data_IF_980130444069
#
_entry.id   IF_980130444069
#
_cell.length_a   1.000
_cell.length_b   1.000
_cell.length_c   1.000
_cell.angle_alpha   90.00
_cell.angle_beta   90.00
_cell.angle_gamma   90.00
#
_symmetry.space_group_name_H-M   'P 1'
#
loop_
_entity.id
_entity.type
_entity.pdbx_description
1 polymer ?
#
# COMPACT_ATOMS: atom_id res chain seq x y z
N UNK A 1 -37.59 -49.69 -5.47
CA UNK A 1 -37.89 -48.22 -4.63
C UNK A 1 -36.51 -48.12 -4.52
N UNK A 2 -36.41 -47.38 -5.59
CA UNK A 2 -34.93 -46.17 -4.77
C UNK A 2 -35.43 -45.28 -4.56
N UNK A 3 -34.55 -45.17 -3.28
CA UNK A 3 -35.07 -43.96 -2.52
C UNK A 3 -33.32 -42.95 -2.23
N UNK A 4 -33.22 -42.02 -3.17
CA UNK A 4 -31.86 -40.93 -3.24
C UNK A 4 -32.32 -40.05 -2.88
N UNK A 5 -31.96 -39.91 -0.85
CA UNK A 5 -32.21 -38.67 -0.42
C UNK A 5 -31.29 -36.98 -1.32
N UNK A 6 -32.12 -36.47 -1.47
CA UNK A 6 -31.64 -35.11 -2.15
C UNK A 6 -30.38 -34.35 -1.81
N UNK A 7 -30.04 -33.94 -2.47
CA UNK A 7 -29.15 -33.15 -2.52
C UNK A 7 -29.45 -31.77 -1.84
N UNK A 8 -29.01 -31.34 -0.64
CA UNK A 8 -29.00 -30.03 0.07
C UNK A 8 -28.49 -29.21 -0.61
N UNK A 9 -29.11 -28.38 -1.25
CA UNK A 9 -29.15 -26.69 -1.64
C UNK A 9 -28.39 -26.49 0.00
N UNK A 10 -26.79 -26.14 -0.37
CA UNK A 10 -26.64 -25.43 0.71
C UNK A 10 -26.83 -23.59 0.22
N UNK A 11 -27.39 -23.00 0.95
CA UNK A 11 -28.01 -21.40 1.06
C UNK A 11 -26.60 -20.61 0.68
N UNK A 12 -27.14 -19.46 -0.68
CA UNK A 12 -25.37 -18.90 -0.99
C UNK A 12 -25.38 -17.89 0.21
N UNK A 13 -23.95 -18.36 0.65
CA UNK A 13 -23.45 -17.44 1.72
C UNK A 13 -23.96 -16.06 1.39
N UNK A 14 -24.72 -15.58 2.52
CA UNK A 14 -24.82 -14.21 2.35
C UNK A 14 -24.03 -13.19 2.64
N UNK A 15 -22.93 -13.09 1.87
CA UNK A 15 -22.10 -11.91 1.49
C UNK A 15 -22.61 -10.87 1.31
N UNK A 16 -23.19 -9.72 1.92
CA UNK A 16 -23.18 -8.47 1.65
C UNK A 16 -22.57 -8.09 0.04
N UNK A 17 -23.99 -8.02 -0.53
CA UNK A 17 -23.34 -7.47 -1.73
C UNK A 17 -22.22 -6.21 -2.04
N UNK A 18 -21.22 -6.03 -2.79
CA UNK A 18 -20.66 -5.47 -2.96
C UNK A 18 -21.25 -4.30 -4.04
N UNK A 19 -22.65 -4.35 -3.82
CA UNK A 19 -22.92 -3.14 -5.04
C UNK A 19 -22.99 -1.65 -5.26
N UNK A 20 -23.32 -0.74 -5.41
CA UNK A 20 -23.23 0.42 -5.49
C UNK A 20 -23.06 1.25 -4.60
N UNK A 21 -24.10 1.26 -3.91
CA UNK A 21 -23.98 1.54 -2.11
C UNK A 21 -22.79 1.41 -1.54
N UNK A 22 -22.45 0.26 -1.43
CA UNK A 22 -20.94 -0.40 -0.92
C UNK A 22 -19.85 0.45 -1.31
N UNK A 23 -20.02 0.40 -2.36
CA UNK A 23 -18.68 1.58 -3.65
C UNK A 23 -18.78 2.58 -2.90
N UNK A 24 -19.97 3.32 -2.74
CA UNK A 24 -20.35 4.57 -2.76
C UNK A 24 -19.53 4.66 -1.08
N UNK A 25 -19.81 4.23 -0.42
CA UNK A 25 -19.35 4.06 0.93
C UNK A 25 -17.86 3.71 1.35
N UNK A 26 -17.13 2.81 0.42
CA UNK A 26 -15.84 2.69 0.25
C UNK A 26 -14.89 3.84 -0.53
N UNK A 27 -16.03 4.54 -1.15
CA UNK A 27 -15.05 5.93 -1.88
C UNK A 27 -15.30 7.13 -1.00
N UNK A 28 -16.40 7.17 0.40
CA UNK A 28 -16.71 7.95 1.15
C UNK A 28 -15.47 7.77 2.42
N UNK A 29 -15.06 6.60 2.78
CA UNK A 29 -14.31 6.32 3.82
C UNK A 29 -13.08 6.45 3.14
N UNK A 30 -12.55 6.29 1.96
CA UNK A 30 -10.91 6.23 1.70
C UNK A 30 -10.51 6.59 0.18
N UNK A 31 -11.07 7.81 -0.64
CA UNK A 31 -10.48 8.59 -1.77
C UNK A 31 -9.66 9.65 -1.02
N UNK A 32 -9.62 10.01 0.21
CA UNK A 32 -8.46 11.14 0.32
C UNK A 32 -7.28 10.30 0.90
N UNK A 33 -7.48 9.21 1.54
CA UNK A 33 -6.32 8.81 2.32
C UNK A 33 -5.55 8.04 0.62
N UNK A 34 -6.68 7.47 -0.08
CA UNK A 34 -5.40 6.70 -1.64
C UNK A 34 -4.90 8.21 -2.28
N UNK A 35 -5.67 9.11 -2.05
CA UNK A 35 -5.02 10.87 -2.44
C UNK A 35 -3.68 10.69 -2.02
N UNK A 36 -4.01 11.50 -0.53
CA UNK A 36 -2.65 11.07 0.16
C UNK A 36 -1.59 10.16 0.03
N UNK A 37 -2.05 9.29 -0.47
CA UNK A 37 -0.85 8.05 -0.28
C UNK A 37 -0.30 8.65 -1.27
N UNK A 38 -0.45 8.44 -2.96
CA UNK A 38 0.04 9.21 -3.51
C UNK A 38 0.78 10.77 -4.46
N UNK A 39 -0.06 11.65 -3.17
CA UNK A 39 0.92 12.82 -3.36
C UNK A 39 1.91 12.82 -2.48
N UNK A 40 2.13 11.92 -0.78
CA UNK A 40 3.09 12.11 -0.22
C UNK A 40 4.37 11.01 -1.22
N UNK A 41 4.49 10.57 -2.17
CA UNK A 41 4.88 9.25 -3.03
C UNK A 41 5.36 9.65 -4.23
N UNK A 42 4.49 10.66 -4.81
CA UNK A 42 5.08 10.93 -6.36
C UNK A 42 6.17 12.36 -6.04
N UNK A 43 6.80 12.59 -7.60
CA UNK A 43 7.97 13.49 -7.39
C UNK A 43 7.70 14.91 -7.92
N UNK A 44 7.68 15.71 -6.43
CA UNK A 44 7.71 16.87 -6.43
C UNK A 44 6.62 17.24 -5.82
N UNK A 45 6.16 16.19 -4.93
CA UNK A 45 4.37 16.57 -4.79
C UNK A 45 3.43 15.82 -5.42
N UNK A 46 4.05 15.58 -6.92
CA UNK A 46 3.32 14.72 -8.06
C UNK A 46 2.34 16.31 -8.61
N UNK A 47 2.25 15.86 -9.77
CA UNK A 47 0.92 16.90 -10.85
C UNK A 47 -0.34 16.24 -9.65
N UNK A 48 -0.86 17.45 -9.03
CA UNK A 48 -2.07 17.20 -8.22
C UNK A 48 -3.03 15.90 -9.63
N UNK A 49 -3.41 15.93 -10.53
CA UNK A 49 -3.41 15.31 -11.38
C UNK A 49 -3.13 13.74 -11.41
N UNK A 50 -2.14 13.52 -11.34
CA UNK A 50 -1.44 12.44 -11.59
C UNK A 50 -1.58 11.23 -10.20
N UNK A 51 -2.03 12.29 -8.85
CA UNK A 51 -2.12 11.38 -7.46
C UNK A 51 -3.86 11.21 -8.01
N UNK A 52 -4.73 12.00 -8.24
CA UNK A 52 -6.20 12.15 -8.44
C UNK A 52 -6.41 10.72 -9.20
N UNK A 53 -5.82 10.66 -10.60
CA UNK A 53 -5.68 9.35 -11.32
C UNK A 53 -5.39 8.15 -11.04
N UNK A 54 -4.28 7.97 -10.15
CA UNK A 54 -3.80 6.75 -9.50
C UNK A 54 -4.76 6.21 -8.60
N UNK A 55 -5.38 7.19 -7.74
CA UNK A 55 -6.34 7.17 -6.87
C UNK A 55 -8.06 6.79 -7.33
N UNK A 56 -8.05 7.22 -8.24
CA UNK A 56 -9.07 6.97 -9.29
C UNK A 56 -8.73 5.35 -9.76
N UNK A 57 -7.91 5.23 -10.39
CA UNK A 57 -7.81 4.02 -10.65
C UNK A 57 -7.61 2.88 -9.92
N UNK A 58 -6.85 3.06 -8.59
CA UNK A 58 -7.24 2.12 -7.13
C UNK A 58 -8.96 1.92 -7.32
N UNK A 59 -9.77 2.94 -7.04
CA UNK A 59 -11.06 2.64 -6.74
C UNK A 59 -11.77 2.01 -7.89
N UNK A 60 -11.31 2.48 -9.34
CA UNK A 60 -11.75 1.42 -10.37
C UNK A 60 -11.43 0.15 -10.28
N UNK A 61 -10.41 -0.34 -10.03
CA UNK A 61 -9.73 -1.72 -9.85
C UNK A 61 -10.72 -2.15 -8.49
N UNK A 62 -10.94 -1.54 -7.96
CA UNK A 62 -11.42 -1.88 -6.66
C UNK A 62 -13.43 -2.34 -7.07
N UNK A 63 -14.02 -1.25 -7.94
CA UNK A 63 -15.13 -1.93 -8.69
C UNK A 63 -14.99 -2.86 -9.23
N UNK A 64 -13.88 -2.93 -10.29
CA UNK A 64 -14.11 -4.22 -11.33
C UNK A 64 -13.70 -5.27 -10.33
N UNK A 65 -12.92 -5.33 -9.55
CA UNK A 65 -12.58 -6.54 -8.50
C UNK A 65 -13.21 -6.76 -7.01
N UNK A 66 -14.56 -6.34 -6.63
CA UNK A 66 -15.38 -5.80 -6.02
C UNK A 66 -15.49 -6.99 -4.88
N UNK A 67 -15.70 -8.36 -5.84
CA UNK A 67 -15.95 -9.57 -5.06
C UNK A 67 -14.40 -10.40 -4.22
N UNK A 68 -13.28 -9.47 -4.41
CA UNK A 68 -12.14 -9.95 -3.98
C UNK A 68 -11.34 -9.00 -3.02
N UNK A 69 -12.51 -7.87 -3.01
CA UNK A 69 -11.73 -7.00 -1.34
C UNK A 69 -12.57 -7.66 -0.62
N UNK A 70 -11.80 -8.04 0.56
CA UNK A 70 -12.04 -8.95 2.05
C UNK A 70 -12.78 -7.07 2.71
N UNK A 71 -14.42 -8.26 3.42
CA UNK A 71 -15.45 -7.48 3.87
C UNK A 71 -14.24 -7.14 5.60
N UNK A 72 -14.42 -5.39 5.44
CA UNK A 72 -13.77 -5.16 7.49
C UNK A 72 -12.10 -4.93 6.67
N UNK A 73 -11.68 -5.17 5.89
CA UNK A 73 -10.20 -5.07 5.22
C UNK A 73 -10.36 -4.25 3.86
N UNK A 74 -11.08 -3.60 3.15
CA UNK A 74 -10.89 -2.67 2.03
C UNK A 74 -9.47 -1.66 2.71
N UNK A 75 -9.40 -0.73 3.41
CA UNK A 75 -8.33 -0.11 3.19
C UNK A 75 -6.77 -0.45 2.69
N UNK A 76 -6.58 -1.85 3.72
CA UNK A 76 -5.20 -2.37 3.28
C UNK A 76 -5.46 -3.40 2.10
N UNK A 77 -6.36 -3.22 1.51
CA UNK A 77 -6.43 -4.03 0.08
C UNK A 77 -6.46 -2.61 -1.23
N UNK A 78 -6.73 -2.15 -0.75
CA UNK A 78 -6.74 -0.62 -1.61
C UNK A 78 -5.23 -0.19 -1.34
N UNK A 79 -4.61 -0.30 -0.78
CA UNK A 79 -3.33 0.47 -0.13
C UNK A 79 -2.40 -0.70 -1.02
N UNK A 80 -2.44 -1.90 -0.71
CA UNK A 80 -1.67 -2.85 -1.51
C UNK A 80 -1.71 -2.89 -3.24
N UNK A 81 -3.19 -2.09 -3.69
CA UNK A 81 -3.35 -2.03 -5.13
C UNK A 81 -2.91 -0.99 -4.98
N UNK A 82 -2.89 0.38 -4.75
CA UNK A 82 -1.67 1.38 -4.74
C UNK A 82 -0.55 1.31 -4.56
N UNK A 83 0.58 0.03 -3.72
CA UNK A 83 1.68 0.11 -4.64
C UNK A 83 1.76 -0.31 -5.72
N UNK A 84 1.26 -1.42 -6.17
CA UNK A 84 1.30 -2.08 -7.78
C UNK A 84 1.24 -0.66 -8.30
N UNK A 85 0.16 0.16 -8.62
CA UNK A 85 0.00 0.63 -9.47
C UNK A 85 1.30 2.02 -9.50
N UNK A 86 1.48 2.64 -8.41
CA UNK A 86 2.57 3.69 -8.36
C UNK A 86 3.86 2.92 -8.75
N UNK A 87 4.20 1.36 -8.46
CA UNK A 87 5.11 0.71 -9.14
C UNK A 87 4.90 0.58 -10.55
N UNK A 88 4.52 1.09 -11.30
CA UNK A 88 3.52 0.81 -12.75
C UNK A 88 4.07 2.54 -13.44
N UNK A 89 3.22 3.38 -12.80
CA UNK A 89 3.45 4.51 -13.10
C UNK A 89 4.62 4.74 -13.26
N UNK A 90 5.83 4.64 -11.85
CA UNK A 90 7.14 4.82 -11.78
C UNK A 90 8.02 4.36 -13.36
N UNK A 91 7.89 2.96 -13.32
CA UNK A 91 8.37 2.00 -14.42
C UNK A 91 7.67 3.06 -15.92
N UNK A 92 6.31 3.36 -16.63
CA UNK A 92 6.36 4.00 -17.43
C UNK A 92 7.35 5.48 -17.60
N UNK A 93 7.54 6.42 -16.16
CA UNK A 93 7.99 7.90 -16.39
C UNK A 93 9.34 7.28 -16.42
N UNK A 94 9.97 5.88 -16.49
CA UNK A 94 11.44 5.94 -16.43
C UNK A 94 11.74 5.48 -17.59
N UNK A 95 10.79 5.29 -18.74
CA UNK A 95 10.77 4.27 -20.05
C UNK A 95 11.50 3.04 -19.93
N UNK A 96 11.53 2.26 -19.00
CA UNK A 96 11.80 0.73 -18.72
C UNK A 96 10.92 0.14 -19.49
N UNK A 97 11.96 -1.25 -20.14
CA UNK A 97 10.94 -1.96 -20.63
C UNK A 97 9.72 -2.74 -19.75
N UNK A 98 8.56 -2.95 -20.25
CA UNK A 98 7.35 -3.41 -19.34
C UNK A 98 7.54 -5.11 -18.82
N UNK A 99 8.59 -5.84 -19.38
CA UNK A 99 8.91 -6.86 -19.24
C UNK A 99 8.92 -7.40 -18.10
N UNK A 100 8.85 -6.38 -16.83
CA UNK A 100 9.28 -7.36 -15.24
C UNK A 100 8.22 -6.64 -14.46
N UNK A 101 7.29 -7.30 -14.22
CA UNK A 101 6.20 -7.33 -13.23
C UNK A 101 7.32 -7.09 -11.88
N UNK A 102 7.26 -6.34 -11.36
CA UNK A 102 7.79 -6.06 -9.71
C UNK A 102 7.52 -7.32 -9.36
N UNK A 103 8.21 -7.89 -8.53
CA UNK A 103 7.56 -9.07 -7.41
C UNK A 103 6.95 -8.26 -6.17
N UNK A 104 7.82 -6.98 -5.81
CA UNK A 104 7.21 -6.04 -4.89
C UNK A 104 6.68 -5.02 -5.22
N UNK A 105 5.17 -4.51 -4.64
CA UNK A 105 4.94 -3.24 -4.97
C UNK A 105 5.51 -2.03 -4.06
N UNK A 106 6.17 -1.15 -4.75
CA UNK A 106 6.62 0.40 -4.45
C UNK A 106 8.36 0.06 -3.63
N UNK A 107 8.67 0.07 -5.11
CA UNK A 107 10.32 0.94 -5.05
C UNK A 107 10.45 2.55 -4.72
N UNK A 108 9.90 3.09 -3.30
CA UNK A 108 10.00 4.70 -3.68
C UNK A 108 11.34 5.11 -3.54
N UNK A 109 11.59 6.05 -4.43
CA UNK A 109 12.88 6.38 -4.30
C UNK A 109 12.84 7.84 -3.18
N UNK A 110 13.91 7.81 -2.35
CA UNK A 110 13.30 8.61 -1.09
C UNK A 110 13.67 10.07 -1.79
N UNK A 111 14.20 10.17 -2.86
CA UNK A 111 14.26 11.94 -3.53
C UNK A 111 13.49 11.86 -4.00
N UNK A 112 12.13 11.23 -3.62
CA UNK A 112 10.48 11.40 -4.68
C UNK A 112 9.62 11.55 -3.70
N UNK A 113 10.13 11.27 -2.10
CA UNK A 113 9.22 11.62 -1.28
C UNK A 113 8.66 13.43 -1.13
N UNK A 114 7.82 13.68 -0.31
CA UNK A 114 7.12 14.96 0.42
C UNK A 114 7.94 14.80 1.33
N UNK A 115 9.32 14.97 1.58
CA UNK A 115 9.92 15.02 3.18
C UNK A 115 10.94 16.64 2.36
N UNK A 116 10.12 17.73 3.87
CA UNK A 116 10.99 18.98 3.38
C UNK A 116 12.11 18.88 4.13
N UNK A 117 12.75 17.99 5.31
CA UNK A 117 13.82 17.97 5.69
C UNK A 117 15.23 16.59 5.10
N UNK A 118 15.85 17.61 4.79
CA UNK A 118 16.70 16.64 4.08
C UNK A 118 18.03 15.45 4.66
N UNK A 119 17.71 16.10 5.99
CA UNK A 119 18.68 14.89 6.85
C UNK A 119 18.05 13.65 7.17
N UNK A 120 16.29 13.60 7.08
CA UNK A 120 15.12 12.49 7.25
C UNK A 120 15.46 11.72 5.86
N UNK A 121 15.20 12.77 4.49
CA UNK A 121 15.52 11.90 2.88
C UNK A 121 16.72 11.58 3.25
N UNK A 122 18.18 11.60 3.48
CA UNK A 122 19.09 11.11 3.65
C UNK A 122 19.06 10.13 4.31
N UNK A 123 18.85 9.99 5.67
CA UNK A 123 18.22 8.93 6.30
C UNK A 123 17.64 7.61 5.64
N UNK A 124 16.30 8.18 5.25
CA UNK A 124 15.56 6.91 4.90
C UNK A 124 16.17 6.42 3.10
N UNK A 125 17.44 7.50 2.66
CA UNK A 125 18.28 6.81 1.97
C UNK A 125 18.83 6.00 1.99
N UNK A 126 19.59 5.72 3.12
CA UNK A 126 20.55 4.08 3.33
C UNK A 126 19.59 2.75 4.03
N UNK A 127 18.27 3.10 4.12
CA UNK A 127 17.33 2.33 4.21
C UNK A 127 17.22 1.10 2.62
N UNK A 128 16.70 0.03 2.55
CA UNK A 128 15.85 -0.74 1.71
C UNK A 128 14.99 -0.33 1.72
N UNK A 129 14.35 -0.90 0.56
CA UNK A 129 13.02 -0.31 0.14
C UNK A 129 11.67 -0.64 0.72
N UNK A 130 12.22 -2.03 1.22
CA UNK A 130 10.88 -2.83 2.11
C UNK A 130 11.28 -2.25 3.06
N UNK A 131 12.34 -1.91 4.20
CA UNK A 131 12.27 -1.08 5.38
C UNK A 131 11.29 -0.14 5.28
N UNK A 132 12.05 0.42 4.13
CA UNK A 132 11.52 2.30 4.46
C UNK A 132 9.86 2.88 3.80
N UNK A 133 9.23 1.23 2.85
CA UNK A 133 7.93 1.25 2.86
C UNK A 133 6.91 0.76 3.77
N UNK A 134 7.61 -0.12 4.61
CA UNK A 134 7.29 -0.52 6.15
C UNK A 134 6.75 0.70 6.75
N UNK A 135 7.96 1.33 7.32
CA UNK A 135 7.84 2.40 7.82
C UNK A 135 7.13 3.67 7.59
N UNK A 136 6.75 3.72 6.56
CA UNK A 136 5.88 4.91 5.65
C UNK A 136 4.45 4.52 5.70
N UNK A 137 4.65 3.36 5.37
CA UNK A 137 3.22 2.54 5.96
C UNK A 137 2.25 2.58 7.35
N UNK A 138 3.26 3.17 7.93
CA UNK A 138 2.99 2.68 9.48
C UNK A 138 2.95 4.69 9.66
N UNK A 139 3.75 5.25 9.15
CA UNK A 139 4.50 6.68 9.69
C UNK A 139 3.26 7.63 9.24
N UNK A 140 2.77 7.45 7.70
CA UNK A 140 2.08 7.95 6.97
C UNK A 140 0.51 7.57 7.15
N UNK A 141 0.70 6.07 6.92
CA UNK A 141 -0.82 5.71 5.85
C UNK A 141 -1.40 4.91 7.59
N UNK A 142 -0.57 5.30 8.79
CA UNK A 142 -1.51 4.64 10.10
C UNK A 142 -1.13 3.38 10.47
N UNK A 143 -0.97 2.93 9.44
CA UNK A 143 -1.24 1.28 9.52
C UNK A 143 -0.28 0.32 10.59
N UNK A 144 -0.93 -0.69 11.30
CA UNK A 144 -0.68 -1.33 12.37
C UNK A 144 -1.33 -2.65 12.40
N UNK A 145 -0.77 -3.39 13.51
CA UNK A 145 -1.17 -4.99 13.20
C UNK A 145 -1.92 -5.41 11.98
N UNK A 146 -3.02 -5.92 12.07
CA UNK A 146 -3.11 -7.04 11.03
C UNK A 146 -3.64 -6.40 9.61
N UNK A 147 -3.86 -5.12 9.55
CA UNK A 147 -3.74 -4.09 8.94
C UNK A 147 -2.72 -3.86 7.37
N UNK A 148 -1.12 -3.85 8.48
CA UNK A 148 -0.24 -4.01 8.00
C UNK A 148 0.67 -5.13 7.70
N UNK A 149 -0.23 -6.39 8.12
CA UNK A 149 0.49 -7.95 7.81
C UNK A 149 -0.55 -8.03 6.40
N UNK A 150 -1.70 -7.52 5.86
CA UNK A 150 -2.09 -7.93 5.04
C UNK A 150 -1.97 -6.97 3.87
N UNK A 151 -1.20 -5.82 3.73
CA UNK A 151 -0.81 -4.53 2.74
C UNK A 151 1.09 -5.48 2.65
N UNK A 152 1.39 -6.16 3.12
CA UNK A 152 2.92 -6.57 3.24
C UNK A 152 2.52 -8.24 2.94
N UNK A 153 1.09 -9.05 2.51
CA UNK A 153 1.05 -10.36 2.26
C UNK A 153 1.95 -11.20 3.49
N UNK A 154 1.81 -10.76 4.61
CA UNK A 154 2.63 -11.94 5.67
C UNK A 154 1.72 -11.89 6.94
N UNK A 155 2.38 -12.89 7.72
CA UNK A 155 1.30 -12.92 8.91
C UNK A 155 1.56 -11.46 10.16
N UNK A 156 0.64 -11.11 10.73
CA UNK A 156 0.77 -10.46 11.94
C UNK A 156 1.77 -10.28 12.49
N UNK A 157 2.93 -11.41 13.27
CA UNK A 157 4.03 -12.06 13.63
C UNK A 157 4.64 -11.41 12.92
N UNK A 158 4.93 -11.59 11.39
CA UNK A 158 5.76 -11.27 10.56
C UNK A 158 6.15 -10.23 10.25
N UNK A 159 4.91 -8.97 10.21
CA UNK A 159 4.97 -7.97 9.95
C UNK A 159 5.10 -6.83 11.18
N UNK A 160 5.08 -7.32 12.68
CA UNK A 160 5.75 -6.95 13.79
C UNK A 160 7.49 -6.71 13.68
N UNK A 161 7.48 -8.28 13.58
CA UNK A 161 9.07 -8.41 13.51
C UNK A 161 9.74 -7.45 12.35
N UNK A 162 9.05 -7.33 11.25
CA UNK A 162 9.57 -6.37 9.95
C UNK A 162 9.90 -5.57 10.09
N UNK A 163 8.76 -4.63 11.26
CA UNK A 163 8.87 -3.10 11.55
C UNK A 163 9.68 -2.90 12.66
N UNK A 164 9.84 -3.79 13.75
CA UNK A 164 10.88 -4.04 14.50
C UNK A 164 11.97 -3.60 14.05
N UNK A 165 12.34 -4.61 13.08
CA UNK A 165 13.99 -4.65 11.78
C UNK A 165 14.39 -3.20 11.16
N UNK A 166 12.85 -2.57 11.13
CA UNK A 166 12.87 -1.25 10.07
C UNK A 166 13.31 -0.14 10.58
N UNK A 167 12.78 -0.26 12.15
CA UNK A 167 12.72 0.84 12.92
C UNK A 167 14.11 0.36 14.06
N UNK A 168 14.87 -0.25 14.03
CA UNK A 168 15.85 -0.49 14.57
C UNK A 168 17.37 -0.11 13.11
N UNK A 169 17.04 -0.25 11.92
CA UNK A 169 17.82 0.05 11.09
C UNK A 169 18.03 1.66 10.64
N UNK A 170 16.56 2.17 11.20
CA UNK A 170 16.05 3.33 10.71
C UNK A 170 16.95 4.46 11.98
N UNK A 171 17.06 3.90 13.50
CA UNK A 171 18.05 4.58 14.26
C UNK A 171 19.08 4.48 14.27
N UNK A 172 20.15 3.14 13.53
CA UNK A 172 21.23 3.05 12.84
C UNK A 172 21.67 3.66 12.22
N UNK A 173 20.99 3.80 10.94
CA UNK A 173 20.87 5.47 10.33
C UNK A 173 21.02 6.56 10.90
N UNK A 174 20.08 6.92 11.30
CA UNK A 174 20.07 8.02 11.79
C UNK A 174 21.05 8.70 13.15
N UNK A 175 22.06 7.54 13.87
CA UNK A 175 23.37 7.57 14.57
C UNK A 175 24.02 7.82 13.55
N UNK A 176 24.37 7.50 12.48
CA UNK A 176 25.68 7.23 11.32
C UNK A 176 25.41 8.56 10.50
N UNK A 177 23.99 9.60 10.67
CA UNK A 177 23.98 10.82 10.41
C UNK A 177 24.93 11.65 10.75
N UNK A 178 24.09 11.25 12.32
CA UNK A 178 24.82 12.45 12.91
C UNK A 178 25.93 12.63 13.25
N UNK A 179 26.71 11.23 13.48
CA UNK A 179 27.91 11.34 13.77
C UNK A 179 28.83 11.81 12.13
N UNK A 180 28.41 11.75 10.97
CA UNK A 180 28.71 12.14 9.95
C UNK A 180 28.68 13.83 9.48
N UNK A 181 28.29 14.59 10.54
CA UNK A 181 27.65 15.64 10.78
C UNK A 181 28.61 16.36 11.47
N UNK A 182 29.09 15.57 12.60
CA UNK A 182 29.86 16.30 13.72
C UNK A 182 31.36 16.29 13.47
N UNK A 183 31.58 15.29 12.02
CA UNK A 183 33.00 15.37 12.09
C UNK A 183 33.52 15.90 10.79
#
# INVERSE_FOLDING_TARGET
VDDSPGSQDEPPHDRPAHDEAWFGALFDAHSRALYSYFVRRLPDGGRASDAEDLAAEVLATAWRRRDDVPDGAELPWLYRTAGYLLANHRRKMRALPVAVVPDEPDDVDPATLAVDDDAVRQVLSRLSSRDRRILLLVAWDGLSGDDLAQVLGVSRGGADAALSRARARLRDAWDAHEQAVDA
#
